data_IF_826839068838
#
_entry.id   IF_826839068838
#
_cell.length_a   1.000
_cell.length_b   1.000
_cell.length_c   1.000
_cell.angle_alpha   90.00
_cell.angle_beta   90.00
_cell.angle_gamma   90.00
#
_symmetry.space_group_name_H-M   'P 1'
#
loop_
_entity.id
_entity.type
_entity.pdbx_description
1 polymer ?
#
# COMPACT_ATOMS: atom_id res chain seq x y z
N UNK A 1 -3.73 20.82 -20.16
CA UNK A 1 -3.26 20.89 -18.95
C UNK A 1 -3.28 19.78 -18.09
N UNK A 2 -3.14 18.52 -18.03
CA UNK A 2 -3.08 17.06 -17.47
C UNK A 2 -2.45 17.85 -15.62
N UNK A 3 -3.62 17.82 -14.95
CA UNK A 3 -3.57 18.19 -13.67
C UNK A 3 -3.18 16.39 -13.22
N UNK A 4 -2.05 16.44 -12.55
CA UNK A 4 -1.73 15.04 -11.34
C UNK A 4 -2.65 15.15 -10.34
N UNK A 5 -3.41 14.20 -9.91
CA UNK A 5 -4.00 14.19 -8.93
C UNK A 5 -3.10 14.42 -7.60
N UNK A 6 -3.11 15.00 -6.40
CA UNK A 6 -2.69 14.84 -5.17
C UNK A 6 -3.05 13.45 -4.56
N UNK A 7 -2.33 13.10 -3.77
CA UNK A 7 -2.87 11.84 -3.18
C UNK A 7 -2.51 12.15 -1.73
N UNK A 8 -2.94 11.88 -0.69
CA UNK A 8 -2.36 11.98 0.42
C UNK A 8 -2.62 10.91 1.81
N UNK A 9 -2.20 10.58 2.11
CA UNK A 9 -2.22 9.22 3.71
C UNK A 9 -2.90 10.22 4.90
N UNK A 10 -3.36 10.04 5.45
CA UNK A 10 -4.26 11.02 6.60
C UNK A 10 -5.20 10.20 7.59
N UNK A 11 -4.89 10.37 8.81
CA UNK A 11 -6.22 9.59 9.69
C UNK A 11 -6.80 10.59 10.29
N UNK A 12 -8.16 10.24 10.79
CA UNK A 12 -9.26 11.08 11.17
C UNK A 12 -8.98 11.11 12.58
N UNK A 13 -9.37 12.79 12.72
CA UNK A 13 -9.29 13.30 13.74
C UNK A 13 -10.60 13.07 14.67
N UNK A 14 -10.13 13.24 16.24
CA UNK A 14 -11.56 13.51 17.01
C UNK A 14 -12.43 14.12 16.08
N UNK A 15 -13.78 13.55 16.54
CA UNK A 15 -14.95 14.30 15.87
C UNK A 15 -15.05 14.19 14.68
N UNK A 16 -14.37 13.68 13.93
CA UNK A 16 -14.71 13.21 12.47
C UNK A 16 -13.71 14.11 11.63
N UNK A 17 -13.00 14.58 12.00
CA UNK A 17 -12.02 15.71 11.07
C UNK A 17 -10.92 15.55 10.20
N UNK A 18 -10.91 15.71 8.89
CA UNK A 18 -10.02 15.68 8.22
C UNK A 18 -8.68 17.11 8.11
N UNK A 19 -7.32 16.85 8.29
CA UNK A 19 -7.14 18.13 8.00
C UNK A 19 -5.82 18.17 6.94
N UNK A 20 -5.80 18.69 5.84
CA UNK A 20 -4.75 18.52 4.78
C UNK A 20 -3.82 19.63 4.28
N UNK A 21 -3.19 19.94 4.48
CA UNK A 21 -1.88 20.78 3.75
C UNK A 21 -1.51 20.62 2.21
N UNK A 22 -2.23 21.50 1.54
CA UNK A 22 -2.25 21.41 -0.31
C UNK A 22 -1.22 22.55 -0.50
N UNK A 23 -0.21 22.34 -1.80
CA UNK A 23 0.07 23.48 -2.62
C UNK A 23 -0.42 24.07 -3.05
N UNK A 24 -1.87 24.79 -2.91
CA UNK A 24 -2.69 25.89 -3.89
C UNK A 24 -2.73 26.86 -3.34
N UNK A 25 -3.32 27.78 -4.74
CA UNK A 25 -3.15 29.13 -4.01
C UNK A 25 -4.47 29.53 -3.43
N UNK A 26 -4.56 30.44 -2.13
CA UNK A 26 -6.04 30.56 -1.42
C UNK A 26 -6.65 30.94 -2.74
N UNK A 27 -8.45 30.51 -1.91
CA UNK A 27 -9.63 30.79 -3.14
C UNK A 27 -9.19 29.63 -4.32
N UNK A 28 -8.46 28.86 -4.52
CA UNK A 28 -9.10 27.10 -5.12
C UNK A 28 -9.73 26.52 -4.86
N UNK A 29 -10.56 26.31 -6.18
CA UNK A 29 -11.88 25.16 -5.82
C UNK A 29 -11.26 24.04 -5.80
N UNK A 30 -11.33 23.30 -5.01
CA UNK A 30 -10.92 21.89 -4.94
C UNK A 30 -12.26 20.91 -4.58
N UNK A 31 -12.24 19.68 -5.22
CA UNK A 31 -12.30 18.60 -4.79
C UNK A 31 -12.06 17.39 -4.12
N UNK A 32 -12.69 17.14 -2.90
CA UNK A 32 -11.74 15.95 -2.22
C UNK A 32 -12.95 14.98 -2.21
N UNK A 33 -11.99 13.63 -2.40
CA UNK A 33 -12.75 12.39 -2.55
C UNK A 33 -11.93 11.77 -1.53
N UNK A 34 -12.96 11.33 0.11
CA UNK A 34 -12.49 10.60 1.12
C UNK A 34 -13.10 8.83 1.27
N UNK A 35 -11.61 8.19 0.95
CA UNK A 35 -11.92 6.79 1.03
C UNK A 35 -11.39 6.11 2.18
N UNK A 36 -11.88 5.25 2.89
CA UNK A 36 -11.20 4.31 3.62
C UNK A 36 -9.95 3.69 3.42
N UNK A 37 -9.00 3.44 3.61
CA UNK A 37 -7.91 2.84 3.18
C UNK A 37 -7.77 1.70 3.96
N UNK A 38 -8.12 0.68 3.55
CA UNK A 38 -7.87 -1.13 3.43
C UNK A 38 -6.98 -1.40 3.71
N UNK A 39 -5.69 -0.71 5.05
CA UNK A 39 -4.77 -1.41 4.96
C UNK A 39 -4.04 -2.70 4.61
N UNK A 40 -5.35 -3.42 5.00
CA UNK A 40 -5.22 -4.73 4.61
C UNK A 40 -5.12 -5.54 2.97
N UNK A 41 -5.28 -4.35 2.28
CA UNK A 41 -5.72 -5.14 0.29
C UNK A 41 -4.22 -5.78 -0.55
N UNK A 42 -3.65 -5.42 0.71
CA UNK A 42 -1.71 -6.43 0.10
C UNK A 42 -1.49 -7.45 1.19
N UNK A 43 -2.20 -7.56 1.92
CA UNK A 43 -1.94 -8.88 3.05
C UNK A 43 -1.84 -10.37 2.37
N UNK A 44 -2.59 -10.43 1.31
CA UNK A 44 -2.67 -11.68 0.38
C UNK A 44 -1.84 -11.68 -0.81
N UNK A 45 -1.51 -10.35 -1.30
CA UNK A 45 -0.49 -10.30 -1.93
C UNK A 45 1.23 -10.88 -1.25
N UNK A 46 1.34 -10.14 -0.61
CA UNK A 46 2.41 -10.68 0.69
C UNK A 46 2.28 -11.98 1.20
N UNK A 47 1.14 -12.33 1.50
CA UNK A 47 1.07 -14.29 1.93
C UNK A 47 1.53 -15.44 0.74
N UNK A 48 0.66 -14.80 -0.48
CA UNK A 48 1.36 -15.37 -1.82
C UNK A 48 2.22 -15.50 -1.98
N UNK A 49 2.88 -14.69 -2.29
CA UNK A 49 4.71 -14.34 -2.52
C UNK A 49 5.50 -15.30 -1.48
N UNK A 50 5.20 -14.86 -0.13
CA UNK A 50 5.96 -15.96 1.16
C UNK A 50 5.59 -17.44 0.63
N UNK A 51 4.15 -17.71 0.49
CA UNK A 51 3.88 -19.34 -0.20
C UNK A 51 4.97 -20.03 -1.29
N UNK A 52 5.00 -19.05 -2.43
CA UNK A 52 6.17 -19.51 -3.12
C UNK A 52 7.50 -19.86 -3.12
N UNK A 53 7.99 -19.15 -1.76
CA UNK A 53 9.27 -19.76 -1.29
C UNK A 53 9.48 -21.24 -0.92
N UNK A 54 8.01 -21.79 0.01
CA UNK A 54 7.94 -23.29 0.10
C UNK A 54 8.10 -24.16 -1.11
N UNK A 55 7.46 -23.57 -1.94
CA UNK A 55 7.66 -24.12 -3.06
C UNK A 55 9.58 -24.90 -3.36
N UNK A 56 10.21 -23.61 -3.29
CA UNK A 56 11.88 -24.08 -3.61
C UNK A 56 12.09 -24.55 -2.33
N UNK A 57 11.39 -24.96 -1.14
CA UNK A 57 12.17 -25.32 -0.04
C UNK A 57 11.74 -27.18 0.18
N UNK A 58 12.83 -27.83 -0.31
CA UNK A 58 12.17 -29.28 -1.01
C UNK A 58 13.81 -29.92 -0.13
N UNK A 59 13.64 -30.36 0.98
CA UNK A 59 14.66 -31.31 1.84
C UNK A 59 15.58 -32.21 0.92
N UNK A 60 15.17 -32.99 0.01
CA UNK A 60 15.76 -33.34 -0.92
C UNK A 60 16.09 -33.14 -2.45
N UNK A 61 16.07 -31.60 -2.46
CA UNK A 61 16.56 -31.08 -3.73
C UNK A 61 18.32 -30.49 -2.45
N UNK A 62 17.65 -30.28 -1.32
CA UNK A 62 18.92 -28.91 -0.66
C UNK A 62 20.09 -30.56 -0.30
N UNK A 63 19.89 -31.62 -0.05
CA UNK A 63 20.53 -32.93 0.06
C UNK A 63 21.63 -33.47 -0.87
N UNK A 64 20.94 -33.01 -2.50
CA UNK A 64 22.07 -33.32 -3.69
C UNK A 64 22.45 -32.13 -3.99
N UNK A 65 21.98 -30.60 -3.69
CA UNK A 65 22.50 -29.63 -4.20
C UNK A 65 23.54 -29.41 -3.50
N UNK A 66 23.39 -29.17 -2.50
CA UNK A 66 24.08 -28.13 -1.01
C UNK A 66 25.51 -29.42 -1.36
N UNK A 67 25.97 -30.69 -1.74
CA UNK A 67 27.07 -30.94 -1.59
C UNK A 67 27.79 -31.51 -2.95
N UNK A 68 27.65 -30.53 -3.88
CA UNK A 68 28.57 -30.33 -5.01
C UNK A 68 29.96 -29.39 -4.44
#
# INVERSE_FOLDING_TARGET
MQQSPLKYDTEVKPGGRVELDVPLPPGSHVTVLVIECDNGAFSDLLAASQSSLDFWDNPFDDEDWNNA
#
